data_IF_280093741547
#
_entry.id   IF_280093741547
#
_cell.length_a   1.000
_cell.length_b   1.000
_cell.length_c   1.000
_cell.angle_alpha   90.00
_cell.angle_beta   90.00
_cell.angle_gamma   90.00
#
_symmetry.space_group_name_H-M   'P 1'
#
loop_
_entity.id
_entity.type
_entity.pdbx_description
1 polymer ?
#
# COMPACT_ATOMS: atom_id res chain seq x y z
N UNK A 1 -8.03 0.06 11.15
CA UNK A 1 -8.32 -1.19 9.66
C UNK A 1 -7.91 -2.68 10.36
N UNK A 2 -8.73 -3.33 9.82
CA UNK A 2 -8.75 -5.38 10.37
C UNK A 2 -9.09 -5.90 9.18
N UNK A 3 -8.29 -6.87 8.72
CA UNK A 3 -8.91 -8.12 8.32
C UNK A 3 -10.64 -8.02 7.38
N UNK A 4 -10.86 -8.51 6.30
CA UNK A 4 -11.89 -8.30 5.94
C UNK A 4 -12.86 -6.57 5.36
N UNK A 5 -11.88 -5.32 5.86
CA UNK A 5 -12.11 -4.09 5.76
C UNK A 5 -12.60 -3.97 4.15
N UNK A 6 -13.30 -3.68 3.72
CA UNK A 6 -13.31 -2.73 2.38
C UNK A 6 -12.78 -1.96 1.54
N UNK A 7 -11.82 -1.90 0.63
CA UNK A 7 -10.89 -0.91 0.67
C UNK A 7 -11.59 0.10 -0.54
N UNK A 8 -12.01 1.31 -1.16
CA UNK A 8 -12.45 2.28 -1.72
C UNK A 8 -11.69 2.64 -2.70
N UNK A 9 -11.51 2.04 -3.81
CA UNK A 9 -11.08 2.18 -5.00
C UNK A 9 -11.62 3.11 -5.84
N UNK A 10 -11.30 4.38 -6.88
CA UNK A 10 -12.33 5.00 -7.81
C UNK A 10 -12.91 3.87 -9.09
N UNK A 11 -12.11 2.96 -9.81
CA UNK A 11 -12.72 2.04 -10.29
C UNK A 11 -12.40 0.08 -9.94
N UNK A 12 -12.36 0.20 -9.44
CA UNK A 12 -12.00 -1.60 -9.36
C UNK A 12 -13.05 -2.61 -8.22
N UNK A 13 -13.17 -3.60 -8.51
CA UNK A 13 -13.88 -4.77 -7.70
C UNK A 13 -13.59 -4.84 -6.17
N UNK A 14 -14.56 -5.41 -5.40
CA UNK A 14 -14.33 -5.19 -4.02
C UNK A 14 -13.30 -5.78 -3.52
N UNK A 15 -12.26 -4.97 -3.30
CA UNK A 15 -10.77 -5.29 -3.00
C UNK A 15 -11.23 -5.01 -1.30
N UNK A 16 -10.58 -6.32 -0.55
CA UNK A 16 -10.74 -6.24 0.76
C UNK A 16 -8.87 -6.40 1.70
N UNK A 17 -8.74 -5.51 2.70
CA UNK A 17 -7.94 -6.07 3.64
C UNK A 17 -7.52 -7.53 3.85
N UNK A 18 -6.13 -8.31 3.33
CA UNK A 18 -6.12 -9.78 4.23
C UNK A 18 -5.21 -9.07 5.51
N UNK A 19 -4.35 -8.54 5.68
CA UNK A 19 -3.27 -8.02 6.18
C UNK A 19 -3.22 -7.23 6.72
N UNK A 20 -2.48 -6.24 7.57
CA UNK A 20 -1.83 -5.58 8.39
C UNK A 20 -0.46 -5.50 8.48
N UNK A 21 0.45 -5.04 7.15
CA UNK A 21 1.94 -5.32 7.67
C UNK A 21 2.45 -4.51 8.40
N UNK A 22 1.74 -2.94 8.26
CA UNK A 22 2.65 -1.67 8.89
C UNK A 22 1.23 -0.59 9.44
N UNK A 23 1.53 0.26 9.93
CA UNK A 23 1.15 1.31 10.44
C UNK A 23 2.18 2.63 10.11
N UNK A 24 1.85 3.44 9.63
CA UNK A 24 2.69 4.80 9.71
C UNK A 24 1.72 6.48 10.02
N UNK A 25 2.02 7.10 10.83
CA UNK A 25 1.68 8.33 11.24
C UNK A 25 3.10 9.12 10.72
N UNK A 26 1.30 9.88 9.12
CA UNK A 26 2.49 10.47 8.85
C UNK A 26 1.44 12.33 8.56
N UNK A 27 2.32 13.72 8.80
CA UNK A 27 1.14 14.85 9.00
C UNK A 27 0.02 14.35 9.90
N UNK A 28 -0.95 14.58 9.33
CA UNK A 28 -2.35 14.19 10.09
C UNK A 28 -2.89 12.88 9.61
N UNK A 29 -2.20 12.18 9.02
CA UNK A 29 -2.66 11.02 8.22
C UNK A 29 -2.16 9.46 9.15
N UNK A 30 -2.91 8.40 9.42
CA UNK A 30 -2.47 7.48 9.60
C UNK A 30 -2.59 6.55 8.31
N UNK A 31 -1.53 6.20 7.66
CA UNK A 31 -1.32 5.02 7.25
C UNK A 31 -1.43 3.69 7.36
N UNK A 32 -1.79 2.94 6.37
CA UNK A 32 -2.07 1.35 6.75
C UNK A 32 -1.29 1.12 5.12
N UNK A 33 -0.33 -0.02 5.52
CA UNK A 33 0.40 -0.85 4.79
C UNK A 33 0.05 -2.16 4.56
N UNK A 34 -0.84 -2.19 3.91
CA UNK A 34 -2.01 -4.01 3.54
C UNK A 34 -1.49 -4.70 2.88
N UNK A 35 -1.69 -6.14 2.88
CA UNK A 35 -2.02 -6.72 1.72
C UNK A 35 -3.37 -7.25 1.74
N UNK A 36 -3.82 -6.87 0.69
CA UNK A 36 -5.46 -6.73 -0.13
C UNK A 36 -5.25 -7.92 -0.93
N UNK A 37 -6.85 -8.51 -0.87
CA UNK A 37 -7.04 -9.41 -2.14
C UNK A 37 -8.16 -8.81 -2.93
N UNK A 38 -8.50 -9.30 -4.47
CA UNK A 38 -10.03 -9.07 -5.31
C UNK A 38 -10.82 -9.92 -4.86
N UNK A 39 -11.83 -9.72 -4.31
CA UNK A 39 -13.14 -10.71 -4.32
C UNK A 39 -13.30 -11.78 -5.71
N UNK A 40 -13.07 -10.59 -6.74
CA UNK A 40 -13.50 -11.34 -8.51
C UNK A 40 -12.26 -11.92 -8.76
N UNK A 41 -12.31 -13.36 -8.62
CA UNK A 41 -12.21 -14.37 -9.44
C UNK A 41 -12.05 -15.87 -8.65
N UNK A 42 -13.17 -16.25 -8.87
CA UNK A 42 -12.97 -17.69 -9.38
C UNK A 42 -13.06 -18.41 -10.60
N UNK A 43 -12.55 -17.69 -11.12
CA UNK A 43 -12.00 -17.03 -12.67
C UNK A 43 -10.28 -17.52 -12.58
N UNK A 44 -10.22 -18.91 -12.61
CA UNK A 44 -8.99 -19.61 -12.85
C UNK A 44 -8.37 -18.82 -13.75
N UNK A 45 -6.89 -18.27 -13.31
CA UNK A 45 -5.85 -17.81 -13.86
C UNK A 45 -4.65 -16.67 -13.32
N UNK A 46 -5.51 -15.99 -12.23
CA UNK A 46 -4.25 -14.93 -11.83
C UNK A 46 -3.60 -16.04 -10.52
N UNK A 47 -2.83 -16.42 -10.92
CA UNK A 47 -1.56 -16.95 -9.46
C UNK A 47 -0.95 -15.40 -8.40
N UNK A 48 -1.53 -15.86 -7.22
CA UNK A 48 -0.88 -15.11 -6.28
C UNK A 48 -0.46 -13.53 -6.18
N UNK A 49 -1.56 -13.04 -7.10
CA UNK A 49 -1.58 -11.02 -6.93
C UNK A 49 -1.99 -10.55 -5.60
N UNK A 50 -0.63 -11.00 -4.48
CA UNK A 50 -0.85 -10.31 -3.57
C UNK A 50 -0.62 -8.46 -3.75
N UNK A 51 -1.90 -7.68 -3.35
CA UNK A 51 -1.95 -6.54 -3.33
C UNK A 51 -1.48 -5.69 -2.61
N UNK A 52 -0.32 -5.26 -2.59
CA UNK A 52 0.31 -4.34 -1.63
C UNK A 52 -0.27 -3.07 -1.53
N UNK A 53 -0.88 -2.66 -0.89
CA UNK A 53 -1.17 -1.15 -1.02
C UNK A 53 -0.41 -0.23 0.34
N UNK A 54 -0.88 0.82 0.43
CA UNK A 54 -1.14 2.04 1.08
C UNK A 54 -2.53 2.47 1.41
N UNK A 55 -3.20 2.40 2.53
CA UNK A 55 -4.55 2.77 2.49
C UNK A 55 -4.66 3.75 3.96
N UNK A 56 -5.69 4.67 4.02
CA UNK A 56 -5.65 5.30 4.73
C UNK A 56 -7.12 5.55 5.16
N UNK A 57 -7.85 5.63 6.64
CA UNK A 57 -9.00 6.06 7.15
C UNK A 57 -9.15 7.23 6.74
N UNK A 58 -10.13 7.89 5.69
CA UNK A 58 -10.64 9.40 5.52
C UNK A 58 -11.72 9.83 6.78
N UNK A 59 -12.36 8.93 7.65
CA UNK A 59 -13.59 8.97 8.35
C UNK A 59 -14.73 8.62 8.19
N UNK A 60 -14.94 8.57 6.33
CA UNK A 60 -16.03 7.80 5.88
C UNK A 60 -15.72 6.05 5.51
N UNK A 61 -14.91 5.85 5.44
CA UNK A 61 -13.95 4.65 4.71
C UNK A 61 -12.79 4.61 4.46
N UNK A 62 -12.10 3.37 4.37
CA UNK A 62 -10.81 2.47 3.98
C UNK A 62 -10.64 3.05 2.30
N UNK A 63 -9.47 4.18 2.33
CA UNK A 63 -9.17 4.78 0.79
C UNK A 63 -8.12 3.93 0.64
N UNK A 64 -7.90 3.55 -0.93
CA UNK A 64 -6.44 3.40 -1.43
C UNK A 64 -5.68 4.92 -1.89
N UNK A 65 -4.49 4.87 -0.99
CA UNK A 65 -3.78 6.02 -1.18
C UNK A 65 -3.39 6.10 -2.71
N UNK A 66 -3.52 7.01 -3.78
CA UNK A 66 -3.60 7.01 -5.32
C UNK A 66 -3.07 8.35 -5.59
N UNK A 67 -3.06 9.81 -4.53
CA UNK A 67 -3.26 10.78 -4.98
C UNK A 67 -1.93 11.49 -4.27
N UNK A 68 -0.72 11.57 -5.40
CA UNK A 68 0.47 12.29 -4.54
C UNK A 68 0.95 12.22 -6.15
N UNK A 69 0.43 13.47 -7.11
CA UNK A 69 1.01 14.19 -8.53
C UNK A 69 2.56 13.75 -8.06
N UNK A 70 3.02 13.71 -7.71
CA UNK A 70 4.85 13.68 -7.48
C UNK A 70 4.98 12.43 -6.63
N UNK A 71 4.48 11.69 -5.98
CA UNK A 71 5.15 9.77 -5.89
C UNK A 71 6.43 9.70 -5.74
N UNK A 72 7.53 9.82 -4.61
CA UNK A 72 8.18 9.21 -4.36
C UNK A 72 8.31 8.09 -5.19
N UNK A 73 9.33 8.08 -5.95
CA UNK A 73 9.66 6.44 -6.48
C UNK A 73 11.34 6.26 -6.99
N UNK A 74 11.76 5.30 -6.72
CA UNK A 74 12.84 5.01 -6.94
C UNK A 74 13.00 4.62 -8.25
N UNK A 75 13.63 4.76 -8.90
CA UNK A 75 13.96 4.41 -11.04
C UNK A 75 15.44 4.17 -10.76
N UNK A 76 15.71 2.92 -11.16
CA UNK A 76 17.01 2.49 -11.38
C UNK A 76 18.05 2.59 -10.21
N UNK A 77 18.02 2.97 -9.40
CA UNK A 77 18.65 3.34 -8.09
C UNK A 77 19.19 4.68 -8.22
N UNK A 78 17.92 5.36 -9.02
CA UNK A 78 18.22 7.14 -9.09
C UNK A 78 17.42 7.75 -8.19
N UNK A 79 17.19 8.20 -8.08
CA UNK A 79 16.28 9.27 -6.82
C UNK A 79 16.64 10.18 -5.98
N UNK A 80 16.17 11.72 -6.58
CA UNK A 80 16.37 12.44 -5.41
C UNK A 80 15.69 12.80 -4.19
N UNK A 81 14.91 11.55 -4.14
CA UNK A 81 14.11 11.37 -2.94
C UNK A 81 15.02 10.93 -1.45
N UNK A 82 14.81 11.47 -0.74
CA UNK A 82 15.90 10.53 0.54
C UNK A 82 15.11 10.19 1.11
N UNK A 83 15.02 8.92 1.97
CA UNK A 83 14.66 7.52 2.45
C UNK A 83 14.01 8.75 4.02
N UNK A 84 13.01 8.72 4.83
CA UNK A 84 13.38 8.92 6.14
C UNK A 84 13.94 7.67 7.15
N UNK A 85 12.63 7.04 6.61
CA UNK A 85 12.82 5.35 7.78
C UNK A 85 11.68 4.36 6.53
N UNK A 86 12.08 2.80 6.92
CA UNK A 86 11.27 1.96 6.82
C UNK A 86 10.63 1.67 7.93
N UNK A 87 9.57 1.65 7.68
CA UNK A 87 8.66 1.43 8.78
C UNK A 87 7.53 -0.18 8.22
N UNK A 88 7.89 -0.81 7.22
CA UNK A 88 7.33 -2.28 7.02
C UNK A 88 8.15 -3.04 5.72
N UNK A 89 7.84 -4.44 5.93
CA UNK A 89 8.84 -5.20 5.24
C UNK A 89 7.63 -6.44 5.29
N UNK A 90 8.08 -6.94 3.67
CA UNK A 90 6.88 -7.81 2.73
C UNK A 90 7.88 -8.77 1.96
N UNK A 91 7.27 -10.40 2.15
CA UNK A 91 8.14 -11.01 1.46
C UNK A 91 6.80 -11.70 0.61
N UNK A 92 6.79 -11.55 -0.82
CA UNK A 92 5.98 -11.91 -1.88
C UNK A 92 6.58 -13.47 -2.15
N UNK A 93 5.24 -14.30 -2.02
CA UNK A 93 5.41 -15.75 -2.44
C UNK A 93 6.30 -16.37 -3.56
N UNK A 94 7.05 -15.03 -4.65
CA UNK A 94 8.04 -15.07 -5.73
C UNK A 94 8.58 -14.83 -5.07
N UNK A 95 9.34 -14.58 -4.27
CA UNK A 95 10.80 -14.08 -3.26
C UNK A 95 11.00 -12.56 -3.61
N UNK A 96 10.15 -11.61 -4.14
CA UNK A 96 10.61 -10.05 -4.11
C UNK A 96 10.14 -9.80 -2.47
N UNK A 97 10.94 -8.80 -2.45
CA UNK A 97 11.09 -8.43 -1.04
C UNK A 97 10.79 -6.87 -1.37
N UNK A 98 9.82 -6.49 -0.59
CA UNK A 98 8.80 -5.18 -0.68
C UNK A 98 9.30 -4.15 1.22
N UNK A 99 9.95 -3.09 0.55
CA UNK A 99 10.08 -2.28 1.76
C UNK A 99 9.05 -0.76 2.02
N UNK A 100 8.20 -1.09 3.38
CA UNK A 100 7.75 0.07 3.20
C UNK A 100 8.32 1.73 3.67
N UNK A 101 8.38 2.43 2.30
CA UNK A 101 9.61 3.43 3.07
C UNK A 101 8.46 4.97 3.43
N UNK A 102 8.93 5.15 4.02
CA UNK A 102 8.70 7.31 4.38
C UNK A 102 9.51 8.10 3.96
N UNK A 103 9.44 8.92 3.13
CA UNK A 103 10.10 9.93 2.65
C UNK A 103 10.52 11.10 3.20
N UNK A 104 11.43 11.83 3.55
CA UNK A 104 11.73 13.37 3.98
C UNK A 104 10.69 14.13 3.02
N UNK A 105 10.04 15.28 3.75
CA UNK A 105 8.87 16.21 2.95
C UNK A 105 7.66 15.37 2.07
N UNK A 106 7.13 14.36 2.33
CA UNK A 106 6.18 13.96 1.39
C UNK A 106 5.30 12.81 2.67
N UNK A 107 3.91 13.26 2.64
CA UNK A 107 3.15 13.01 3.47
C UNK A 107 2.80 10.97 3.35
N UNK A 108 3.03 10.98 1.95
CA UNK A 108 2.55 9.19 1.23
C UNK A 108 3.70 8.56 1.84
N UNK A 109 3.67 7.18 1.98
CA UNK A 109 5.04 6.08 1.73
C UNK A 109 4.50 5.96 0.55
N UNK A 110 5.35 5.16 0.36
CA UNK A 110 5.60 3.79 -0.92
C UNK A 110 6.09 2.78 -0.67
N UNK A 111 5.47 1.20 -1.41
CA UNK A 111 6.60 0.21 -1.20
C UNK A 111 7.55 0.23 -2.50
N UNK A 112 8.75 -0.15 -1.91
CA UNK A 112 9.94 -0.10 -2.84
C UNK A 112 10.81 -1.16 -3.14
#
# INVERSE_FOLDING_TARGET
IMEGTVIKGDWSPRITVRDVICTLQSGDRMFFGVLAEKQESRLWTWLESDLLLWVFDDGQCVREWRECAQRPHMFEGHSSYVPESIVGHHEAGNGAVLYGVKWIGYECPTWE
#
